data_IF_485216739931
#
_entry.id   IF_485216739931
#
_cell.length_a   1.000
_cell.length_b   1.000
_cell.length_c   1.000
_cell.angle_alpha   90.00
_cell.angle_beta   90.00
_cell.angle_gamma   90.00
#
_symmetry.space_group_name_H-M   'P 1'
#
loop_
_entity.id
_entity.type
_entity.pdbx_description
1 polymer ?
#
# COMPACT_ATOMS: atom_id res chain seq x y z
N UNK A 1 18.07 -19.00 9.81
CA UNK A 1 16.75 -18.01 9.22
C UNK A 1 16.65 -16.67 10.03
N UNK A 2 16.41 -17.11 11.43
CA UNK A 2 15.92 -16.13 12.43
C UNK A 2 16.87 -14.89 12.60
N UNK A 3 18.34 -14.70 12.46
CA UNK A 3 19.08 -13.48 12.41
C UNK A 3 18.76 -12.36 11.17
N UNK A 4 18.49 -12.65 10.13
CA UNK A 4 18.52 -11.65 9.08
C UNK A 4 16.80 -11.29 9.11
N UNK A 5 15.81 -12.40 9.36
CA UNK A 5 15.07 -11.87 9.63
C UNK A 5 14.25 -11.40 10.46
N UNK A 6 15.03 -10.87 11.84
CA UNK A 6 15.17 -10.46 13.02
C UNK A 6 15.37 -9.28 12.79
N UNK A 7 16.34 -9.32 11.66
CA UNK A 7 17.35 -7.73 11.65
C UNK A 7 16.42 -6.90 10.55
N UNK A 8 15.03 -7.41 9.77
CA UNK A 8 14.29 -6.99 8.56
C UNK A 8 13.00 -6.50 10.15
N UNK A 9 12.54 -7.57 10.04
CA UNK A 9 11.73 -6.94 11.48
C UNK A 9 11.75 -5.68 12.44
N UNK A 10 13.44 -6.07 12.99
CA UNK A 10 14.18 -4.60 13.64
C UNK A 10 13.94 -3.16 12.93
N UNK A 11 13.95 -3.20 11.66
CA UNK A 11 13.55 -1.86 10.76
C UNK A 11 12.05 -1.92 10.35
N UNK A 12 11.79 -2.51 10.10
CA UNK A 12 10.35 -2.47 9.55
C UNK A 12 9.37 -2.58 10.82
N UNK A 13 9.25 -3.04 11.83
CA UNK A 13 8.16 -2.72 12.97
C UNK A 13 8.85 -1.20 13.27
N UNK A 14 9.71 -0.33 13.89
CA UNK A 14 9.68 0.82 14.17
C UNK A 14 9.35 1.72 13.71
N UNK A 15 9.61 1.56 11.64
CA UNK A 15 9.41 2.80 10.76
C UNK A 15 7.62 2.18 11.35
N UNK A 16 7.05 1.18 10.50
CA UNK A 16 5.38 0.87 10.32
C UNK A 16 4.87 1.86 11.65
N UNK A 17 5.59 1.11 12.94
CA UNK A 17 5.29 2.33 14.39
C UNK A 17 5.17 3.73 14.31
N UNK A 18 6.51 4.12 13.63
CA UNK A 18 6.76 5.79 13.31
C UNK A 18 5.65 6.46 12.52
N UNK A 19 5.45 5.66 11.58
CA UNK A 19 4.06 5.79 10.51
C UNK A 19 2.89 6.34 11.32
N UNK A 20 2.65 4.97 11.88
CA UNK A 20 1.19 4.99 12.64
C UNK A 20 1.21 5.90 13.28
N UNK A 21 2.15 6.18 14.41
CA UNK A 21 2.01 7.28 15.38
C UNK A 21 1.83 8.91 14.34
N UNK A 22 2.32 9.10 13.19
CA UNK A 22 2.28 10.18 12.64
C UNK A 22 0.94 10.75 11.86
N UNK A 23 0.40 9.49 11.69
CA UNK A 23 -1.20 9.38 11.04
C UNK A 23 -2.02 9.83 12.24
N UNK A 24 -1.39 9.00 13.46
CA UNK A 24 -2.58 9.19 14.43
C UNK A 24 -2.69 10.63 14.94
N UNK A 25 -1.51 11.26 15.07
CA UNK A 25 -1.29 12.67 15.84
C UNK A 25 -1.31 13.78 14.42
N UNK A 26 -1.79 13.37 13.06
CA UNK A 26 -1.77 14.17 11.82
C UNK A 26 -3.62 13.94 12.05
N UNK A 27 -4.18 13.27 12.13
CA UNK A 27 -5.61 13.11 12.71
C UNK A 27 -6.03 13.88 13.72
N UNK A 28 -5.87 13.42 14.86
CA UNK A 28 -5.72 14.34 16.25
C UNK A 28 -5.62 15.75 15.77
N UNK A 29 -4.59 16.16 15.34
CA UNK A 29 -4.44 17.22 14.92
C UNK A 29 -5.59 18.55 13.98
N UNK A 30 -6.11 17.04 12.81
CA UNK A 30 -7.25 18.26 12.11
C UNK A 30 -8.24 17.99 12.46
N UNK A 31 -8.18 17.03 14.12
CA UNK A 31 -9.76 17.00 14.68
C UNK A 31 -9.63 18.18 15.66
N UNK A 32 -8.61 18.19 16.14
CA UNK A 32 -8.71 19.56 17.22
C UNK A 32 -8.79 21.31 15.94
N UNK A 33 -8.26 21.05 14.89
CA UNK A 33 -8.27 22.27 14.08
C UNK A 33 -9.76 22.65 14.01
N UNK A 34 -10.62 21.55 13.52
CA UNK A 34 -12.00 21.37 12.81
C UNK A 34 -12.53 21.56 14.06
N UNK A 35 -12.18 21.60 15.08
CA UNK A 35 -12.96 21.61 16.72
C UNK A 35 -13.01 23.53 16.92
N UNK A 36 -11.75 23.54 16.64
CA UNK A 36 -11.93 24.65 17.03
C UNK A 36 -12.01 26.24 15.83
N UNK A 37 -11.57 25.48 14.82
CA UNK A 37 -12.67 26.50 13.50
C UNK A 37 -14.23 26.59 13.29
N UNK A 38 -14.85 25.60 13.96
CA UNK A 38 -16.32 25.55 14.27
C UNK A 38 -16.90 26.05 15.83
N UNK A 39 -15.78 26.16 16.50
CA UNK A 39 -16.14 27.36 17.64
C UNK A 39 -16.07 28.37 17.21
N UNK A 40 -15.00 28.89 16.62
CA UNK A 40 -14.95 30.19 16.09
C UNK A 40 -15.94 30.72 15.41
N UNK A 41 -16.07 30.16 14.28
CA UNK A 41 -17.08 30.65 13.23
C UNK A 41 -18.22 30.77 13.38
N UNK A 42 -18.85 29.57 14.25
CA UNK A 42 -20.02 29.30 15.14
C UNK A 42 -20.23 30.85 16.63
N UNK A 43 -19.08 31.42 16.99
CA UNK A 43 -19.22 32.05 18.04
C UNK A 43 -19.35 33.65 16.98
N UNK A 44 -18.45 33.54 15.90
CA UNK A 44 -18.94 35.10 15.51
C UNK A 44 -19.97 35.17 14.66
N UNK A 45 -20.57 34.16 14.30
CA UNK A 45 -21.90 34.02 13.85
C UNK A 45 -23.02 34.77 14.92
N UNK A 46 -23.09 33.70 16.22
CA UNK A 46 -23.51 34.34 17.28
C UNK A 46 -23.81 35.74 17.56
N UNK A 47 -22.67 36.42 17.64
CA UNK A 47 -21.77 37.54 17.74
C UNK A 47 -23.08 39.11 16.61
N UNK A 48 -22.58 38.60 15.47
CA UNK A 48 -23.29 39.21 14.23
C UNK A 48 -24.91 39.12 14.97
N UNK A 49 -25.48 37.77 14.79
CA UNK A 49 -26.74 37.58 14.88
C UNK A 49 -27.43 39.08 16.53
N UNK A 50 -26.59 38.49 17.32
CA UNK A 50 -26.80 39.37 18.71
C UNK A 50 -27.24 40.91 18.47
N UNK A 51 -26.08 41.15 17.59
CA UNK A 51 -26.33 42.56 17.16
C UNK A 51 -27.01 43.16 16.12
N UNK A 52 -27.53 42.51 15.56
CA UNK A 52 -28.78 42.65 14.95
C UNK A 52 -29.89 42.20 15.27
N UNK A 53 -29.93 41.54 16.72
CA UNK A 53 -31.06 41.69 17.07
C UNK A 53 -31.67 42.59 18.31
N UNK A 54 -30.62 43.37 19.45
CA UNK A 54 -30.57 44.20 19.53
C UNK A 54 -31.12 45.44 18.47
N UNK A 55 -30.43 45.31 17.58
CA UNK A 55 -31.06 46.31 16.38
C UNK A 55 -32.82 46.51 16.29
N UNK A 56 -32.96 45.09 15.86
CA UNK A 56 -34.16 45.08 15.57
C UNK A 56 -35.43 45.29 16.56
N UNK A 57 -34.59 44.76 18.13
CA UNK A 57 -35.58 45.03 19.13
C UNK A 57 -35.55 46.51 19.32
N UNK A 58 -34.87 47.29 18.89
CA UNK A 58 -34.72 48.71 18.94
C UNK A 58 -36.16 49.62 17.95
N UNK A 59 -35.80 48.72 16.57
CA UNK A 59 -36.58 49.39 15.66
C UNK A 59 -38.57 48.71 16.04
N UNK A 60 -38.24 47.75 16.78
CA UNK A 60 -39.34 46.96 16.90
C UNK A 60 -40.31 48.17 18.43
N UNK A 61 -39.43 48.22 19.29
CA UNK A 61 -39.60 49.49 20.04
C UNK A 61 -40.30 51.16 19.86
N UNK A 62 -39.09 51.08 18.41
CA UNK A 62 -40.00 52.38 18.08
C UNK A 62 -40.99 52.48 16.97
N UNK A 63 -41.32 51.51 16.65
CA UNK A 63 -42.30 51.01 15.64
C UNK A 63 -43.97 51.02 16.66
N UNK A 64 -43.43 50.20 18.38
CA UNK A 64 -44.77 50.62 19.22
C UNK A 64 -44.61 51.75 19.92
N UNK A 65 -43.74 52.60 20.21
CA UNK A 65 -43.63 53.50 20.58
C UNK A 65 -43.98 55.33 19.61
N UNK A 66 -44.21 55.14 18.08
CA UNK A 66 -45.05 55.84 17.54
C UNK A 66 -46.64 55.72 17.27
N UNK A 67 -46.84 54.43 18.28
CA UNK A 67 -48.14 54.33 18.60
C UNK A 67 -48.72 54.69 20.08
N UNK A 68 -47.28 54.99 21.11
CA UNK A 68 -47.96 55.83 22.31
C UNK A 68 -46.43 56.58 22.65
N UNK A 69 -46.26 57.68 22.58
CA UNK A 69 -45.43 58.89 23.09
C UNK A 69 -43.80 58.74 22.20
N UNK A 70 -43.67 59.18 21.62
CA UNK A 70 -42.84 59.90 20.86
C UNK A 70 -41.28 59.51 21.02
N UNK A 71 -41.10 58.43 20.82
CA UNK A 71 -39.01 58.03 20.78
C UNK A 71 -38.88 58.95 19.75
N UNK A 72 -37.91 60.15 20.19
CA UNK A 72 -37.33 61.23 19.27
C UNK A 72 -35.83 61.52 19.29
N UNK A 73 -35.00 61.16 17.98
CA UNK A 73 -33.82 61.24 18.17
C UNK A 73 -33.20 62.25 17.33
N UNK A 74 -32.87 63.28 18.27
CA UNK A 74 -32.70 64.73 17.28
C UNK A 74 -31.24 65.04 17.57
N UNK A 75 -30.47 65.10 16.35
CA UNK A 75 -28.93 65.24 16.59
C UNK A 75 -29.33 66.59 16.35
N UNK A 76 -28.49 67.99 17.68
CA UNK A 76 -28.74 68.96 18.32
C UNK A 76 -27.59 69.33 18.39
N UNK A 77 -26.76 69.78 17.77
CA UNK A 77 -25.19 70.35 17.46
C UNK A 77 -24.35 68.82 18.07
N UNK A 78 -23.80 68.94 19.16
CA UNK A 78 -22.95 67.82 19.48
C UNK A 78 -23.40 66.96 20.21
N UNK A 79 -24.73 66.95 20.72
CA UNK A 79 -25.28 65.91 21.12
C UNK A 79 -26.02 64.96 20.56
N UNK A 80 -25.87 63.89 20.89
CA UNK A 80 -27.68 62.72 20.67
C UNK A 80 -28.61 62.89 21.73
N UNK A 81 -29.72 62.91 21.48
CA UNK A 81 -30.77 63.27 22.51
C UNK A 81 -31.76 62.08 21.87
N UNK A 82 -32.01 60.94 23.23
CA UNK A 82 -32.90 59.78 22.72
C UNK A 82 -34.13 60.02 24.07
N UNK A 83 -34.76 60.43 23.68
CA UNK A 83 -36.33 60.40 24.50
C UNK A 83 -37.30 59.00 24.66
N UNK A 84 -37.61 58.57 25.29
CA UNK A 84 -38.57 57.47 25.44
C UNK A 84 -39.58 57.74 26.79
N UNK A 85 -40.73 58.10 25.87
CA UNK A 85 -41.87 58.42 27.58
C UNK A 85 -41.33 59.71 28.30
N UNK A 86 -41.16 59.29 29.58
CA UNK A 86 -40.43 60.64 30.14
C UNK A 86 -38.87 60.04 30.65
N UNK A 87 -37.99 59.36 30.17
CA UNK A 87 -36.70 59.11 30.00
C UNK A 87 -36.61 59.46 29.03
N UNK A 88 -35.19 60.57 29.34
CA UNK A 88 -34.48 61.33 28.71
C UNK A 88 -33.23 61.05 28.75
N UNK A 89 -32.11 60.44 27.85
CA UNK A 89 -30.88 60.59 27.62
C UNK A 89 -30.24 61.25 26.89
N UNK A 90 -29.52 62.16 27.31
CA UNK A 90 -28.60 62.54 26.63
C UNK A 90 -26.90 62.45 26.79
N UNK A 91 -26.75 62.08 25.15
CA UNK A 91 -25.01 61.74 25.47
C UNK A 91 -24.19 63.08 24.21
N UNK A 92 -23.31 63.41 25.06
CA UNK A 92 -22.67 64.31 24.91
C UNK A 92 -21.53 64.00 23.66
N UNK A 93 -21.66 64.72 22.64
CA UNK A 93 -20.17 64.36 21.58
C UNK A 93 -19.50 65.90 22.27
N UNK A 94 -18.70 65.30 22.79
CA UNK A 94 -17.00 66.19 23.32
C UNK A 94 -16.39 65.40 23.04
N UNK A 95 -15.34 65.71 22.62
CA UNK A 95 -14.47 66.98 22.18
C UNK A 95 -13.38 66.58 21.16
N UNK A 96 -12.56 66.87 20.81
CA UNK A 96 -11.66 67.18 19.38
C UNK A 96 -10.56 65.88 19.63
N UNK A 97 -10.45 64.93 20.49
CA UNK A 97 -9.76 63.34 20.52
C UNK A 97 -10.58 62.36 19.88
N UNK A 98 -11.81 62.84 19.07
CA UNK A 98 -12.49 61.64 18.64
C UNK A 98 -12.84 60.02 19.39
N UNK A 99 -13.45 60.49 20.99
CA UNK A 99 -14.67 59.96 21.51
C UNK A 99 -15.66 60.17 21.45
N UNK A 100 -16.70 58.81 21.57
CA UNK A 100 -18.22 59.45 22.23
C UNK A 100 -17.89 59.00 23.44
N UNK A 101 -18.52 60.15 24.38
CA UNK A 101 -19.08 59.67 25.61
C UNK A 101 -20.67 59.20 25.80
N UNK A 102 -21.14 57.86 25.88
CA UNK A 102 -22.24 57.51 26.51
C UNK A 102 -22.66 57.71 28.03
N UNK A 103 -23.69 58.64 28.22
CA UNK A 103 -24.47 58.76 29.88
C UNK A 103 -25.45 57.89 29.54
N UNK A 104 -26.16 56.90 30.85
CA UNK A 104 -26.90 56.32 31.15
C UNK A 104 -27.54 57.02 32.13
N UNK A 105 -28.90 57.34 32.44
CA UNK A 105 -29.07 57.91 33.63
C UNK A 105 -30.48 56.79 34.00
N UNK A 106 -30.27 55.88 35.38
CA UNK A 106 -31.25 55.29 35.76
C UNK A 106 -31.91 55.96 36.94
N UNK A 107 -33.27 56.49 36.16
CA UNK A 107 -33.96 57.18 37.75
C UNK A 107 -35.14 56.53 37.94
N UNK A 108 -34.94 55.92 39.99
CA UNK A 108 -35.74 54.85 39.83
C UNK A 108 -36.81 55.88 40.30
N UNK A 109 -38.48 55.26 40.53
CA UNK A 109 -39.55 56.18 41.02
C UNK A 109 -39.26 57.07 42.67
N UNK A 110 -37.87 57.12 43.26
CA UNK A 110 -38.05 57.95 44.29
C UNK A 110 -36.78 59.05 43.91
N UNK A 111 -36.36 59.61 42.85
CA UNK A 111 -35.83 60.32 42.50
C UNK A 111 -34.56 60.28 42.49
N UNK A 112 -33.99 59.20 42.96
CA UNK A 112 -32.35 58.89 42.61
C UNK A 112 -31.80 58.48 41.41
N UNK A 113 -31.24 58.92 40.87
CA UNK A 113 -30.56 59.18 39.43
C UNK A 113 -29.02 58.78 39.54
N UNK A 114 -28.95 57.34 39.03
CA UNK A 114 -27.32 56.42 38.86
C UNK A 114 -26.66 56.84 37.61
N UNK A 115 -25.64 57.73 37.21
CA UNK A 115 -24.66 58.39 36.01
C UNK A 115 -24.00 57.32 35.86
N UNK A 116 -23.75 55.95 34.52
CA UNK A 116 -23.16 55.01 34.70
C UNK A 116 -22.31 55.84 33.03
N UNK A 117 -21.60 55.99 33.23
CA UNK A 117 -20.65 56.64 32.25
C UNK A 117 -19.27 55.49 31.27
N UNK A 118 -19.48 55.75 29.64
CA UNK A 118 -18.49 54.77 29.27
C UNK A 118 -18.07 55.50 27.60
N UNK A 119 -16.83 55.78 27.69
CA UNK A 119 -16.45 56.42 26.39
C UNK A 119 -15.91 55.39 25.48
N UNK A 120 -16.36 55.61 24.00
CA UNK A 120 -16.10 54.97 22.77
C UNK A 120 -15.21 56.07 21.98
N UNK A 121 -14.58 54.95 20.99
CA UNK A 121 -13.37 55.91 19.90
C UNK A 121 -14.35 55.57 18.53
N UNK A 122 -14.12 57.38 18.07
CA UNK A 122 -14.70 57.53 17.04
C UNK A 122 -14.43 56.87 15.79
N UNK A 123 -13.36 56.26 15.60
CA UNK A 123 -12.21 55.30 14.26
C UNK A 123 -13.67 54.38 14.08
N UNK A 124 -13.79 53.68 14.95
CA UNK A 124 -14.74 52.63 14.45
C UNK A 124 -16.00 52.78 14.27
N UNK A 125 -16.68 53.65 14.38
CA UNK A 125 -17.92 54.15 13.62
C UNK A 125 -18.15 54.79 12.43
N UNK A 126 -17.07 54.37 11.58
CA UNK A 126 -16.89 54.44 10.03
C UNK A 126 -17.19 53.54 9.65
N UNK A 127 -17.17 52.05 10.10
CA UNK A 127 -17.30 50.41 9.23
C UNK A 127 -18.57 50.35 9.70
N UNK A 128 -19.06 50.10 10.73
CA UNK A 128 -20.27 49.13 10.92
C UNK A 128 -21.50 50.10 11.93
N UNK A 129 -22.01 51.12 11.41
CA UNK A 129 -22.70 51.81 12.57
C UNK A 129 -23.83 50.74 13.16
N UNK A 130 -23.85 49.96 12.46
CA UNK A 130 -25.18 48.86 12.96
C UNK A 130 -24.43 48.61 14.54
N UNK A 131 -23.21 48.24 14.37
CA UNK A 131 -22.58 47.04 15.56
C UNK A 131 -22.00 48.55 16.67
N UNK A 132 -22.12 49.43 16.44
CA UNK A 132 -21.90 51.04 17.43
C UNK A 132 -23.59 50.95 18.05
N UNK A 133 -24.66 50.78 17.34
CA UNK A 133 -25.89 51.10 17.46
C UNK A 133 -26.00 50.13 18.64
N UNK A 134 -25.48 48.87 18.87
CA UNK A 134 -26.34 48.11 18.92
C UNK A 134 -24.97 47.71 20.69
N UNK A 135 -24.03 48.42 20.88
CA UNK A 135 -23.44 48.33 21.92
C UNK A 135 -23.94 49.78 22.63
N UNK A 136 -24.47 50.96 22.49
CA UNK A 136 -25.24 51.99 22.67
C UNK A 136 -26.26 50.97 23.68
N UNK A 137 -27.18 50.48 22.80
CA UNK A 137 -28.39 50.42 23.37
C UNK A 137 -28.30 48.66 24.09
N UNK A 138 -27.44 47.94 24.44
CA UNK A 138 -26.81 46.73 24.98
C UNK A 138 -26.57 47.51 26.67
N UNK A 139 -25.81 48.70 26.41
CA UNK A 139 -25.38 49.23 27.33
C UNK A 139 -26.68 49.84 28.60
N UNK A 140 -27.66 50.26 27.20
CA UNK A 140 -28.79 51.06 28.30
C UNK A 140 -29.58 50.49 29.06
N UNK A 141 -29.52 48.76 29.12
CA UNK A 141 -30.74 47.99 29.68
C UNK A 141 -32.33 48.73 29.08
N UNK A 142 -32.77 49.42 27.94
CA UNK A 142 -33.49 49.97 27.57
C UNK A 142 -34.40 48.97 26.94
N UNK A 143 -33.81 47.41 26.29
CA UNK A 143 -34.22 46.77 25.85
C UNK A 143 -34.23 45.20 26.16
N UNK A 144 -34.51 44.82 26.57
CA UNK A 144 -35.28 43.40 26.79
C UNK A 144 -34.95 42.43 25.48
N UNK A 145 -33.86 41.72 25.40
CA UNK A 145 -33.41 40.75 23.70
C UNK A 145 -34.42 40.01 23.73
N UNK A 146 -35.57 39.79 22.73
CA UNK A 146 -36.40 39.28 22.04
C UNK A 146 -35.61 37.81 21.61
N UNK A 147 -35.88 36.68 22.60
CA UNK A 147 -34.90 35.21 22.40
C UNK A 147 -35.49 34.66 20.75
N UNK A 148 -36.78 34.83 20.15
CA UNK A 148 -37.14 34.33 18.94
C UNK A 148 -36.45 35.07 18.07
N UNK A 149 -36.38 36.24 18.15
CA UNK A 149 -35.51 37.67 16.98
C UNK A 149 -34.18 37.14 16.84
N UNK A 150 -33.79 36.68 17.94
CA UNK A 150 -31.84 35.84 18.06
C UNK A 150 -31.64 34.58 17.63
N UNK A 151 -32.88 34.07 17.84
CA UNK A 151 -32.90 32.45 16.91
C UNK A 151 -33.32 32.79 15.59
N UNK A 152 -33.84 33.43 15.14
CA UNK A 152 -34.27 33.89 13.49
C UNK A 152 -32.63 34.04 12.83
N UNK A 153 -32.26 35.29 13.48
CA UNK A 153 -30.98 36.13 12.65
C UNK A 153 -29.67 34.94 13.06
N UNK A 154 -29.66 34.08 13.99
CA UNK A 154 -28.58 33.20 14.22
C UNK A 154 -28.60 31.67 13.21
N UNK A 155 -30.09 31.77 13.11
CA UNK A 155 -30.60 30.67 11.80
C UNK A 155 -30.40 31.32 10.80
N UNK A 156 -30.19 32.34 10.26
CA UNK A 156 -30.01 32.83 8.86
C UNK A 156 -28.36 33.08 8.87
N UNK A 157 -27.36 33.63 9.98
CA UNK A 157 -26.15 33.31 9.80
C UNK A 157 -25.67 31.92 9.80
N UNK A 158 -26.22 30.98 10.04
CA UNK A 158 -25.74 29.94 10.11
C UNK A 158 -25.89 28.99 8.62
N UNK A 159 -27.26 29.60 8.33
CA UNK A 159 -27.60 28.82 6.90
C UNK A 159 -26.57 29.49 5.89
N UNK A 160 -26.50 31.09 5.87
CA UNK A 160 -25.36 31.27 5.01
C UNK A 160 -24.30 31.23 5.32
N UNK A 161 -23.03 29.93 6.27
CA UNK A 161 -22.28 29.59 6.48
C UNK A 161 -22.63 27.94 5.62
N UNK A 162 -23.64 27.54 5.54
CA UNK A 162 -24.01 26.21 5.23
C UNK A 162 -23.44 24.99 6.39
N UNK A 163 -23.78 25.95 7.78
CA UNK A 163 -23.91 24.70 9.09
C UNK A 163 -25.50 24.85 9.25
N UNK A 164 -26.05 23.57 8.80
CA UNK A 164 -27.27 22.80 9.29
C UNK A 164 -27.70 22.14 10.18
N UNK A 165 -27.10 23.02 11.42
CA UNK A 165 -27.15 21.77 12.83
C UNK A 165 -28.53 22.17 13.51
N UNK A 166 -29.20 22.05 14.03
CA UNK A 166 -29.78 22.00 15.38
C UNK A 166 -29.44 22.71 16.19
N UNK A 167 -29.52 23.82 16.38
CA UNK A 167 -29.12 24.56 17.99
C UNK A 167 -30.29 24.65 18.88
N UNK A 168 -29.83 25.06 20.25
CA UNK A 168 -30.56 25.49 21.40
C UNK A 168 -29.81 26.59 21.95
N UNK A 169 -30.30 28.21 21.88
CA UNK A 169 -29.59 29.04 22.65
C UNK A 169 -30.36 29.59 24.23
N UNK A 170 -29.54 29.17 24.90
CA UNK A 170 -29.67 29.29 26.51
C UNK A 170 -28.87 30.80 27.31
N UNK A 171 -29.89 31.07 27.92
CA UNK A 171 -29.21 32.90 28.53
C UNK A 171 -29.25 32.03 29.83
N UNK A 172 -27.85 32.21 30.51
CA UNK A 172 -27.48 32.09 31.91
C UNK A 172 -27.24 32.96 32.24
N UNK A 173 -27.48 33.09 33.65
CA UNK A 173 -27.29 34.21 34.79
C UNK A 173 -25.44 34.25 35.33
N UNK A 174 -24.81 34.65 35.65
CA UNK A 174 -23.30 34.96 36.34
C UNK A 174 -23.43 33.68 37.52
N UNK A 175 -22.13 32.46 37.32
CA UNK A 175 -21.68 32.00 38.20
C UNK A 175 -22.09 29.94 37.79
N UNK A 176 -22.50 29.77 36.85
CA UNK A 176 -22.26 28.13 36.56
C UNK A 176 -21.27 28.05 35.44
N UNK A 177 -20.05 27.60 36.27
CA UNK A 177 -19.37 26.62 35.31
C UNK A 177 -19.57 25.98 33.90
N UNK A 178 -19.75 26.88 33.03
CA UNK A 178 -20.12 26.23 31.71
C UNK A 178 -19.00 24.90 31.64
N UNK A 179 -19.67 23.63 31.91
CA UNK A 179 -18.84 22.43 31.40
C UNK A 179 -18.49 22.57 30.11
N UNK A 180 -17.29 22.60 29.71
CA UNK A 180 -17.31 22.89 28.43
C UNK A 180 -17.41 21.89 27.42
N UNK A 181 -18.60 21.52 27.27
CA UNK A 181 -19.08 20.06 25.80
C UNK A 181 -18.59 21.09 24.95
N UNK A 182 -18.46 19.98 23.84
CA UNK A 182 -16.91 20.35 22.71
C UNK A 182 -17.65 20.80 21.55
N UNK A 183 -18.90 21.30 22.11
CA UNK A 183 -19.34 22.07 20.91
C UNK A 183 -20.41 23.06 21.28
N UNK A 184 -20.31 24.25 21.60
CA UNK A 184 -20.96 25.22 22.56
C UNK A 184 -20.08 26.46 21.47
N UNK A 185 -20.97 27.48 21.33
CA UNK A 185 -20.45 28.69 21.29
C UNK A 185 -21.14 29.39 22.23
N UNK A 186 -19.98 30.38 22.56
CA UNK A 186 -20.89 31.45 23.87
C UNK A 186 -20.19 32.93 23.63
N UNK A 187 -21.03 33.85 24.17
CA UNK A 187 -21.14 35.15 24.14
C UNK A 187 -21.28 35.66 25.54
N UNK A 188 -20.01 36.26 25.93
CA UNK A 188 -21.07 36.81 27.01
C UNK A 188 -20.84 38.22 26.77
N UNK A 189 -22.23 39.07 27.52
CA UNK A 189 -22.72 39.98 27.17
C UNK A 189 -22.31 41.21 27.86
N UNK A 190 -21.77 42.12 27.86
CA UNK A 190 -21.62 43.42 28.79
C UNK A 190 -22.68 44.39 28.90
N UNK A 191 -23.53 43.81 29.25
CA UNK A 191 -24.49 44.39 30.27
C UNK A 191 -24.58 44.89 31.67
N UNK A 192 -24.76 45.93 31.58
CA UNK A 192 -23.95 46.86 33.37
C UNK A 192 -24.95 46.23 34.53
N UNK A 193 -25.91 45.75 34.52
CA UNK A 193 -26.47 45.18 35.91
C UNK A 193 -26.74 43.17 35.63
N UNK A 194 -26.24 42.78 34.61
CA UNK A 194 -26.49 41.52 34.58
C UNK A 194 -25.52 40.95 33.38
N UNK A 195 -24.27 40.12 34.01
CA UNK A 195 -23.34 39.23 32.80
C UNK A 195 -24.10 37.96 32.42
N UNK A 196 -24.97 38.35 31.49
CA UNK A 196 -25.40 37.35 30.94
C UNK A 196 -24.81 36.82 29.90
N UNK A 197 -24.20 35.53 30.27
CA UNK A 197 -24.11 34.73 28.74
C UNK A 197 -24.78 34.09 28.42
N UNK A 198 -24.32 34.19 26.96
CA UNK A 198 -25.71 33.61 25.76
C UNK A 198 -25.04 32.53 25.18
N UNK A 199 -25.34 31.23 25.08
CA UNK A 199 -24.64 30.19 25.15
C UNK A 199 -25.79 29.42 24.06
N UNK A 200 -25.23 29.28 22.71
CA UNK A 200 -25.95 27.86 21.74
C UNK A 200 -24.79 27.12 21.91
N UNK A 201 -26.02 26.14 22.45
CA UNK A 201 -25.87 24.50 22.27
C UNK A 201 -26.14 23.75 20.57
N UNK A 202 -25.07 23.03 20.08
CA UNK A 202 -25.47 22.38 18.92
C UNK A 202 -25.32 20.62 19.49
N UNK A 203 -26.34 20.13 18.46
CA UNK A 203 -27.08 18.97 18.54
C UNK A 203 -26.12 18.26 17.49
N UNK A 204 -25.82 17.28 17.14
CA UNK A 204 -24.86 16.64 16.09
C UNK A 204 -24.04 17.20 15.97
N UNK A 205 -23.02 17.96 16.30
CA UNK A 205 -21.86 18.45 15.97
C UNK A 205 -20.79 17.43 16.18
N UNK A 206 -20.80 16.36 16.48
CA UNK A 206 -19.63 15.63 16.51
C UNK A 206 -19.49 14.92 15.12
N UNK A 207 -21.03 14.42 14.29
CA UNK A 207 -21.15 13.58 13.14
C UNK A 207 -20.66 14.74 12.03
N UNK A 208 -21.10 15.94 12.54
CA UNK A 208 -20.92 16.99 11.14
C UNK A 208 -19.30 17.61 11.11
N UNK A 209 -18.92 17.72 12.32
CA UNK A 209 -17.35 17.65 11.81
C UNK A 209 -16.40 15.95 11.87
N UNK A 210 -16.86 14.95 11.80
CA UNK A 210 -16.62 13.81 11.23
C UNK A 210 -16.28 13.89 9.71
N UNK A 211 -17.72 14.37 9.46
CA UNK A 211 -17.68 14.53 7.67
C UNK A 211 -16.89 15.50 7.33
N UNK A 212 -16.16 16.45 8.00
CA UNK A 212 -15.25 17.37 7.56
C UNK A 212 -13.98 16.71 7.21
N UNK A 213 -13.47 15.72 8.24
CA UNK A 213 -12.47 14.96 8.75
C UNK A 213 -12.35 13.94 7.59
N UNK A 214 -13.24 13.77 6.67
CA UNK A 214 -13.56 12.08 5.89
C UNK A 214 -12.68 12.06 5.23
N UNK A 215 -12.05 13.66 4.49
CA UNK A 215 -11.31 13.22 3.63
C UNK A 215 -9.45 13.13 3.78
N UNK A 216 -9.35 13.87 5.00
CA UNK A 216 -8.11 12.96 5.45
C UNK A 216 -7.73 11.60 6.45
N UNK A 217 -8.87 11.04 6.46
CA UNK A 217 -9.29 10.24 7.26
C UNK A 217 -8.90 9.14 6.12
N UNK A 218 -9.95 9.29 4.72
CA UNK A 218 -9.44 8.49 3.74
C UNK A 218 -8.06 8.54 3.18
N UNK A 219 -7.47 9.42 3.10
CA UNK A 219 -5.76 9.84 2.64
C UNK A 219 -5.41 9.00 3.62
N UNK A 220 -5.48 9.30 5.22
CA UNK A 220 -4.27 8.16 6.20
C UNK A 220 -4.74 6.96 5.80
N UNK A 221 -5.89 6.30 5.66
CA UNK A 221 -6.13 5.13 5.11
C UNK A 221 -5.55 4.46 4.01
N UNK A 222 -5.70 5.54 2.96
CA UNK A 222 -4.82 4.79 1.64
C UNK A 222 -3.55 4.84 1.82
N UNK A 223 -2.80 5.55 2.45
CA UNK A 223 -1.39 5.34 2.99
C UNK A 223 -1.24 4.12 3.98
N UNK A 224 -1.85 4.07 5.27
CA UNK A 224 -1.28 2.36 5.55
C UNK A 224 -1.62 1.28 4.47
N UNK A 225 -2.42 1.01 3.67
CA UNK A 225 -2.46 0.22 2.53
C UNK A 225 -1.56 0.09 2.23
N UNK A 226 -1.06 1.17 1.62
CA UNK A 226 -0.23 1.65 0.60
C UNK A 226 1.44 1.04 1.08
N UNK A 227 1.55 1.77 2.16
CA UNK A 227 2.75 1.03 3.83
C UNK A 227 2.71 -1.04 3.29
N UNK A 228 1.49 -0.69 3.91
CA UNK A 228 1.87 -2.31 4.09
C UNK A 228 1.72 -3.37 2.93
N UNK A 229 1.30 -3.02 1.81
CA UNK A 229 1.31 -3.57 0.98
C UNK A 229 3.20 -3.83 0.06
N UNK A 230 3.95 -2.57 0.50
CA UNK A 230 5.16 -1.96 0.33
C UNK A 230 6.03 -3.40 0.96
N UNK A 231 6.12 -3.37 2.40
CA UNK A 231 6.46 -4.57 3.43
C UNK A 231 6.32 -5.89 2.95
N UNK A 232 4.81 -6.11 2.19
CA UNK A 232 4.59 -7.27 2.41
C UNK A 232 5.33 -8.19 0.77
N UNK A 233 5.33 -7.03 -0.37
CA UNK A 233 6.09 -7.49 -1.25
C UNK A 233 7.63 -7.92 -1.02
N UNK A 234 8.14 -6.42 -0.41
CA UNK A 234 9.60 -6.42 0.50
C UNK A 234 10.09 -7.63 1.24
N UNK A 235 9.15 -8.32 1.72
CA UNK A 235 9.03 -9.82 2.48
C UNK A 235 8.88 -10.64 1.40
N UNK A 236 8.03 -10.44 0.74
CA UNK A 236 8.16 -12.15 -0.55
C UNK A 236 9.25 -12.09 -1.25
N UNK A 237 10.17 -10.73 -1.79
CA UNK A 237 11.07 -10.69 -2.72
C UNK A 237 12.43 -11.14 -1.70
N UNK A 238 12.70 -10.94 -0.30
CA UNK A 238 13.30 -11.43 0.44
C UNK A 238 13.84 -12.69 1.04
N UNK A 239 12.68 -13.52 1.13
CA UNK A 239 12.15 -14.78 0.94
C UNK A 239 12.63 -15.31 -0.17
N UNK A 240 12.09 -15.26 -1.05
CA UNK A 240 12.33 -16.02 -2.72
C UNK A 240 13.98 -15.59 -2.91
N UNK A 241 14.38 -14.75 -2.52
CA UNK A 241 16.08 -14.23 -3.03
C UNK A 241 17.03 -15.51 -2.36
N UNK A 242 16.79 -15.49 -0.71
CA UNK A 242 17.44 -16.24 0.06
C UNK A 242 17.22 -17.72 -0.37
N UNK A 243 16.11 -18.13 -0.54
CA UNK A 243 16.00 -19.43 -1.20
C UNK A 243 16.98 -19.86 -1.77
N UNK A 244 17.00 -18.53 -3.11
CA UNK A 244 17.60 -19.26 -4.36
C UNK A 244 18.84 -18.73 -4.26
N UNK A 245 19.56 -18.06 -3.00
CA UNK A 245 21.19 -17.76 -2.44
C UNK A 245 21.43 -19.30 -1.83
N UNK A 246 20.44 -19.90 -0.62
CA UNK A 246 20.71 -21.03 -0.17
C UNK A 246 20.70 -22.51 -0.94
N UNK A 247 19.85 -22.45 -1.76
CA UNK A 247 19.67 -23.47 -3.73
C UNK A 247 21.24 -23.13 -4.35
N UNK A 248 21.44 -21.72 -4.17
CA UNK A 248 23.05 -21.65 -5.40
C UNK A 248 24.49 -22.34 -4.25
N UNK A 249 24.11 -21.71 -2.93
CA UNK A 249 25.44 -22.43 -2.21
C UNK A 249 25.56 -24.03 -2.00
N UNK A 250 24.23 -24.46 -1.95
CA UNK A 250 23.90 -26.31 -2.05
C UNK A 250 24.64 -26.76 -3.58
N UNK A 251 24.38 -25.97 -4.28
CA UNK A 251 24.57 -26.20 -5.51
C UNK A 251 25.97 -26.02 -5.67
N UNK A 252 26.93 -25.06 -5.28
CA UNK A 252 28.55 -25.12 -5.30
C UNK A 252 28.92 -26.12 -4.92
N UNK A 253 28.58 -26.34 -3.06
CA UNK A 253 29.21 -27.04 -2.34
C UNK A 253 29.26 -28.59 -3.34
N UNK A 254 27.77 -29.13 -3.55
CA UNK A 254 27.25 -30.02 -4.14
C UNK A 254 28.62 -30.41 -5.58
N UNK A 255 28.73 -29.64 -6.62
CA UNK A 255 29.52 -29.54 -7.40
C UNK A 255 30.92 -29.84 -6.88
N UNK A 256 31.53 -28.79 -5.79
CA UNK A 256 32.92 -29.04 -5.60
C UNK A 256 33.19 -30.29 -5.25
N UNK A 257 32.44 -30.97 -4.22
CA UNK A 257 32.04 -32.62 -3.97
C UNK A 257 31.96 -33.44 -5.35
N UNK A 258 31.63 -33.21 -6.25
CA UNK A 258 31.26 -34.01 -7.61
C UNK A 258 32.85 -34.02 -8.29
N UNK A 259 33.35 -32.96 -8.68
CA UNK A 259 34.61 -32.16 -9.26
C UNK A 259 36.01 -33.28 -8.26
N UNK A 260 35.72 -33.12 -6.64
CA UNK A 260 36.72 -33.50 -5.79
C UNK A 260 36.97 -35.04 -6.14
N UNK A 261 36.19 -35.71 -6.28
CA UNK A 261 35.90 -37.29 -7.05
C UNK A 261 36.82 -37.72 -7.89
N UNK A 262 36.44 -37.55 -9.31
CA UNK A 262 36.89 -37.73 -10.39
C UNK A 262 38.53 -37.15 -10.04
N UNK A 263 39.25 -35.76 -9.81
CA UNK A 263 40.32 -35.44 -9.43
C UNK A 263 41.14 -36.24 -9.37
N UNK A 264 40.78 -36.40 -7.58
CA UNK A 264 41.14 -38.09 -6.51
C UNK A 264 41.22 -39.08 -7.07
N UNK A 265 40.61 -39.86 -8.17
CA UNK A 265 40.52 -40.91 -9.09
C UNK A 265 41.68 -40.66 -9.97
N UNK A 266 42.00 -39.76 -10.91
CA UNK A 266 42.69 -39.13 -11.55
C UNK A 266 44.20 -38.93 -11.16
N UNK A 267 44.42 -38.50 -9.85
CA UNK A 267 45.35 -38.40 -9.14
C UNK A 267 46.05 -39.74 -8.92
N UNK A 268 45.38 -40.69 -8.29
CA UNK A 268 45.52 -42.09 -7.77
C UNK A 268 46.36 -42.90 -8.86
N UNK A 269 45.03 -43.10 -10.05
CA UNK A 269 45.40 -43.37 -11.02
C UNK A 269 46.66 -42.85 -11.86
N UNK A 270 46.95 -42.32 -11.81
CA UNK A 270 48.09 -41.26 -12.12
C UNK A 270 49.76 -41.84 -11.60
N UNK A 271 49.35 -41.34 -10.58
CA UNK A 271 50.20 -41.73 -9.66
C UNK A 271 50.60 -43.50 -9.53
N UNK A 272 49.31 -44.31 -9.71
CA UNK A 272 50.05 -46.05 -9.73
C UNK A 272 50.28 -46.33 -10.91
N UNK A 273 50.61 -45.41 -11.89
CA UNK A 273 51.24 -45.58 -13.53
C UNK A 273 52.17 -45.22 -13.49
N UNK A 274 52.83 -43.84 -12.56
CA UNK A 274 54.25 -43.41 -12.31
C UNK A 274 55.13 -44.10 -11.46
N UNK A 275 54.58 -44.54 -10.34
CA UNK A 275 55.26 -44.18 -9.26
C UNK A 275 55.28 -46.05 -8.82
N UNK A 276 54.55 -46.49 -9.27
CA UNK A 276 53.85 -48.27 -8.55
C UNK A 276 53.77 -49.28 -9.66
N UNK A 277 54.78 -48.75 -10.79
CA UNK A 277 55.23 -49.44 -11.26
C UNK A 277 53.52 -50.15 -12.74
N UNK A 278 52.05 -49.33 -12.67
CA UNK A 278 51.82 -49.53 -13.28
C UNK A 278 51.99 -49.45 -14.83
N UNK A 279 52.26 -49.22 -15.67
CA UNK A 279 53.20 -48.79 -16.73
C UNK A 279 54.31 -50.40 -17.24
N UNK A 280 54.98 -50.62 -16.39
CA UNK A 280 55.20 -52.02 -16.84
C UNK A 280 54.25 -53.19 -17.08
N UNK A 281 52.76 -53.01 -16.57
CA UNK A 281 51.94 -54.14 -16.80
C UNK A 281 51.06 -53.64 -18.03
N UNK A 282 51.04 -54.22 -19.12
CA UNK A 282 50.20 -53.62 -20.34
C UNK A 282 48.60 -53.80 -19.62
N UNK A 283 48.03 -54.68 -19.40
CA UNK A 283 46.72 -54.59 -18.98
C UNK A 283 46.69 -53.50 -17.60
N UNK A 284 47.13 -53.74 -16.93
CA UNK A 284 47.03 -52.37 -15.80
C UNK A 284 47.03 -50.58 -16.29
N UNK A 285 47.84 -50.64 -17.38
CA UNK A 285 48.15 -49.82 -18.24
C UNK A 285 46.57 -49.06 -18.95
N UNK A 286 46.42 -50.37 -19.17
CA UNK A 286 44.79 -49.87 -20.21
C UNK A 286 43.97 -49.71 -19.62
N UNK A 287 43.46 -50.60 -18.74
CA UNK A 287 42.71 -50.32 -17.56
C UNK A 287 42.29 -49.23 -16.83
N UNK A 288 43.88 -48.63 -16.37
CA UNK A 288 44.08 -47.47 -15.85
C UNK A 288 43.71 -46.33 -16.63
N UNK A 289 44.32 -46.14 -17.89
CA UNK A 289 43.80 -45.01 -18.82
C UNK A 289 42.51 -45.08 -19.02
N UNK A 290 42.02 -46.29 -19.80
CA UNK A 290 40.27 -46.55 -19.88
C UNK A 290 39.70 -45.51 -18.80
N UNK A 291 39.93 -45.71 -17.22
CA UNK A 291 39.62 -45.43 -16.52
C UNK A 291 39.30 -43.49 -16.16
N UNK A 292 40.80 -43.18 -16.46
CA UNK A 292 41.43 -41.83 -16.61
C UNK A 292 40.50 -41.24 -17.52
N UNK A 293 40.10 -41.95 -18.97
CA UNK A 293 38.82 -41.31 -20.02
C UNK A 293 38.19 -41.40 -19.65
N UNK A 294 37.07 -42.24 -19.00
CA UNK A 294 35.96 -41.78 -18.37
C UNK A 294 35.86 -41.26 -17.71
N UNK A 295 36.86 -40.92 -16.49
CA UNK A 295 36.25 -39.55 -15.59
C UNK A 295 36.61 -38.37 -16.33
N UNK A 296 37.67 -38.26 -17.24
CA UNK A 296 37.64 -36.97 -17.51
C UNK A 296 36.64 -36.67 -18.46
N UNK A 297 35.35 -37.51 -19.47
CA UNK A 297 34.88 -37.49 -19.90
C UNK A 297 33.28 -36.96 -18.74
N UNK A 298 33.13 -37.75 -18.06
CA UNK A 298 32.91 -36.83 -16.82
C UNK A 298 32.72 -35.50 -16.33
N UNK A 299 34.11 -34.91 -15.94
CA UNK A 299 34.66 -34.12 -15.75
C UNK A 299 34.28 -32.80 -16.78
N UNK A 300 34.35 -33.42 -18.50
CA UNK A 300 34.32 -32.12 -19.20
C UNK A 300 32.46 -32.12 -19.32
N UNK A 301 31.80 -33.36 -19.42
CA UNK A 301 30.46 -32.85 -19.27
C UNK A 301 29.83 -31.83 -17.81
N UNK A 302 30.25 -32.64 -16.54
CA UNK A 302 30.20 -31.73 -15.46
C UNK A 302 30.84 -29.71 -15.88
N UNK A 303 31.81 -29.62 -16.46
CA UNK A 303 32.30 -27.82 -17.01
C UNK A 303 31.33 -27.45 -18.28
N UNK A 304 31.24 -28.47 -18.69
CA UNK A 304 29.86 -27.97 -20.09
C UNK A 304 28.41 -27.72 -19.33
N UNK A 305 28.16 -28.18 -18.44
CA UNK A 305 26.58 -28.23 -18.03
C UNK A 305 26.86 -26.94 -17.06
N UNK A 306 27.95 -26.71 -16.37
CA UNK A 306 28.47 -25.15 -15.53
C UNK A 306 28.41 -24.35 -16.65
N UNK A 307 29.33 -23.83 -17.92
CA UNK A 307 29.28 -23.40 -18.95
C UNK A 307 27.80 -22.88 -19.77
N UNK A 308 26.89 -23.81 -19.47
CA UNK A 308 25.53 -23.63 -20.25
C UNK A 308 24.78 -22.82 -19.51
N UNK A 309 25.03 -23.13 -17.86
CA UNK A 309 24.68 -22.24 -16.84
C UNK A 309 24.60 -21.16 -16.91
N UNK A 310 26.10 -20.59 -17.00
CA UNK A 310 26.39 -18.71 -17.29
C UNK A 310 26.48 -18.45 -18.28
N UNK A 311 25.81 -18.69 -19.71
CA UNK A 311 25.68 -18.68 -20.50
C UNK A 311 24.26 -18.39 -20.74
N UNK A 312 23.13 -19.01 -20.16
CA UNK A 312 22.10 -18.53 -20.20
C UNK A 312 22.25 -17.21 -19.31
N UNK A 313 22.96 -16.87 -18.16
CA UNK A 313 22.32 -16.19 -17.41
C UNK A 313 22.66 -14.75 -18.03
N UNK A 314 23.82 -14.70 -18.54
CA UNK A 314 23.77 -13.30 -19.82
C UNK A 314 23.33 -13.18 -21.04
N UNK A 315 22.48 -13.55 -21.41
CA UNK A 315 21.66 -13.45 -22.39
C UNK A 315 22.88 -13.23 -23.63
N UNK A 316 24.14 -13.69 -23.60
CA UNK A 316 25.29 -13.48 -24.21
C UNK A 316 25.21 -14.75 -25.54
N UNK A 317 24.24 -15.40 -26.22
CA UNK A 317 24.44 -16.41 -26.95
C UNK A 317 24.07 -15.68 -27.82
N UNK A 318 24.35 -15.90 -29.67
CA UNK A 318 24.07 -15.37 -30.45
C UNK A 318 23.02 -16.70 -30.59
N UNK A 319 21.86 -15.69 -31.19
CA UNK A 319 20.93 -16.91 -31.50
C UNK A 319 20.91 -17.72 -32.46
N UNK A 320 21.11 -19.13 -32.46
CA UNK A 320 20.89 -20.55 -33.64
C UNK A 320 19.74 -19.67 -34.32
N UNK A 321 20.22 -19.90 -35.94
CA UNK A 321 18.69 -19.61 -37.01
C UNK A 321 17.90 -20.46 -36.60
N UNK A 322 16.57 -20.19 -36.69
CA UNK A 322 15.73 -20.91 -37.49
C UNK A 322 16.18 -21.77 -38.12
N UNK A 323 15.93 -23.02 -38.71
CA UNK A 323 15.84 -23.87 -39.93
C UNK A 323 15.02 -24.89 -40.01
N UNK A 324 14.59 -25.67 -41.14
CA UNK A 324 14.06 -26.48 -41.03
C UNK A 324 14.20 -27.70 -40.45
N UNK A 325 13.41 -28.39 -39.92
CA UNK A 325 14.42 -29.62 -38.54
C UNK A 325 13.03 -30.93 -38.99
N UNK A 326 13.38 -32.05 -39.79
CA UNK A 326 12.49 -33.44 -39.85
C UNK A 326 12.39 -33.78 -38.32
N UNK A 327 11.26 -33.65 -38.08
CA UNK A 327 10.61 -33.94 -36.57
C UNK A 327 11.21 -35.81 -36.39
N UNK A 328 11.05 -37.05 -37.60
CA UNK A 328 11.84 -38.09 -37.94
C UNK A 328 12.91 -38.32 -37.22
N UNK A 329 13.68 -37.59 -38.27
CA UNK A 329 14.95 -37.39 -37.76
C UNK A 329 16.03 -36.69 -36.86
N UNK A 330 15.49 -35.73 -36.30
CA UNK A 330 15.16 -35.64 -34.67
C UNK A 330 15.51 -36.36 -33.74
N UNK A 331 13.88 -36.96 -33.31
CA UNK A 331 13.94 -38.05 -32.90
C UNK A 331 14.38 -39.72 -32.83
N UNK A 332 15.16 -39.50 -34.03
CA UNK A 332 16.10 -40.80 -33.96
C UNK A 332 17.20 -40.21 -33.46
N UNK A 333 17.94 -39.22 -33.62
CA UNK A 333 19.02 -38.90 -33.56
C UNK A 333 19.24 -38.71 -31.77
N UNK A 334 18.27 -38.18 -31.36
CA UNK A 334 17.92 -38.05 -29.99
C UNK A 334 17.87 -39.38 -29.43
N UNK A 335 16.95 -40.37 -29.56
CA UNK A 335 17.06 -41.27 -29.00
C UNK A 335 17.77 -42.04 -29.58
N UNK A 336 19.27 -42.48 -30.48
CA UNK A 336 20.18 -42.79 -30.57
C UNK A 336 21.47 -42.95 -29.98
N UNK A 337 20.91 -41.73 -28.94
CA UNK A 337 22.22 -41.61 -28.04
C UNK A 337 21.86 -42.67 -26.87
N UNK A 338 20.55 -42.71 -26.31
CA UNK A 338 20.57 -43.38 -25.47
C UNK A 338 20.24 -45.12 -25.42
N UNK A 339 19.51 -45.37 -26.66
CA UNK A 339 19.10 -46.60 -27.18
C UNK A 339 20.63 -47.52 -26.75
N UNK A 340 21.65 -46.94 -26.64
CA UNK A 340 22.95 -48.20 -26.03
C UNK A 340 22.94 -48.10 -24.83
N UNK A 341 22.03 -47.57 -24.04
CA UNK A 341 22.48 -48.11 -22.33
C UNK A 341 21.70 -49.49 -22.06
N UNK A 342 22.02 -50.12 -21.16
CA UNK A 342 21.08 -50.97 -20.63
C UNK A 342 20.50 -50.82 -20.15
N UNK A 343 19.47 -51.72 -20.35
CA UNK A 343 17.87 -51.54 -19.46
C UNK A 343 17.12 -50.09 -20.86
N UNK A 344 17.37 -49.32 -21.26
CA UNK A 344 16.41 -48.58 -22.14
C UNK A 344 15.99 -48.79 -23.16
N UNK A 345 14.45 -48.77 -23.05
CA UNK A 345 14.00 -48.98 -23.87
C UNK A 345 12.79 -47.71 -24.41
N UNK A 346 13.13 -46.65 -25.28
CA UNK A 346 12.48 -45.88 -26.10
C UNK A 346 11.51 -46.27 -27.11
N UNK A 347 10.24 -45.94 -26.93
CA UNK A 347 9.16 -46.24 -27.92
C UNK A 347 8.94 -44.60 -28.72
N UNK A 348 9.20 -44.74 -29.90
CA UNK A 348 8.89 -43.21 -30.28
C UNK A 348 7.43 -43.69 -31.60
N UNK A 349 6.86 -42.38 -31.33
CA UNK A 349 5.19 -42.50 -31.87
C UNK A 349 5.17 -41.07 -32.54
N UNK A 350 5.18 -41.26 -34.13
CA UNK A 350 4.91 -40.00 -35.06
C UNK A 350 3.56 -39.65 -35.67
N UNK A 351 2.21 -38.96 -34.42
CA UNK A 351 1.35 -38.56 -35.65
C UNK A 351 1.15 -37.18 -36.02
N UNK A 352 2.09 -36.90 -37.09
CA UNK A 352 2.28 -35.87 -37.78
C UNK A 352 1.64 -35.95 -38.79
N UNK A 353 1.12 -34.84 -39.76
CA UNK A 353 0.80 -34.82 -41.08
C UNK A 353 2.01 -34.17 -41.91
N UNK A 354 2.69 -33.22 -41.03
CA UNK A 354 3.97 -32.45 -41.70
C UNK A 354 5.31 -33.10 -40.71
N UNK A 355 6.35 -33.14 -41.57
CA UNK A 355 7.03 -33.73 -40.94
C UNK A 355 8.40 -33.14 -40.70
N UNK A 356 8.33 -31.53 -40.81
CA UNK A 356 8.95 -30.47 -40.69
C UNK A 356 8.72 -29.00 -39.48
N UNK A 357 9.59 -28.74 -39.13
CA UNK A 357 9.51 -28.14 -37.89
C UNK A 357 11.06 -26.77 -38.58
N UNK A 358 9.88 -25.64 -38.24
CA UNK A 358 10.69 -24.69 -38.62
C UNK A 358 11.74 -24.13 -37.15
N UNK A 359 12.67 -24.44 -36.38
CA UNK A 359 13.32 -24.24 -35.07
C UNK A 359 14.68 -24.12 -35.19
N UNK A 360 15.27 -23.71 -34.33
CA UNK A 360 16.60 -23.67 -33.70
C UNK A 360 17.24 -25.01 -33.53
N UNK A 361 17.91 -25.70 -34.01
CA UNK A 361 18.35 -27.24 -34.18
C UNK A 361 18.57 -27.70 -32.90
N UNK A 362 19.58 -27.13 -32.15
CA UNK A 362 20.77 -27.61 -31.37
C UNK A 362 19.78 -27.00 -30.02
N UNK A 363 18.52 -25.89 -29.59
CA UNK A 363 18.20 -25.68 -28.52
C UNK A 363 17.20 -26.86 -28.35
N UNK A 364 16.39 -27.28 -29.37
CA UNK A 364 15.25 -28.62 -29.36
C UNK A 364 16.28 -29.96 -29.40
N UNK A 365 17.16 -30.20 -29.70
CA UNK A 365 17.82 -31.06 -29.36
C UNK A 365 18.41 -31.41 -27.95
N UNK A 366 18.43 -30.48 -27.77
CA UNK A 366 18.99 -30.07 -26.06
C UNK A 366 17.84 -30.25 -25.14
N UNK A 367 17.14 -29.93 -25.53
CA UNK A 367 15.78 -30.01 -24.63
C UNK A 367 15.62 -31.29 -24.61
N UNK A 368 14.94 -32.19 -25.81
CA UNK A 368 14.73 -33.89 -25.92
C UNK A 368 15.58 -34.42 -25.17
N UNK A 369 16.95 -33.99 -25.18
CA UNK A 369 18.23 -34.90 -24.50
C UNK A 369 18.41 -34.62 -23.18
N UNK A 370 17.68 -33.60 -22.44
CA UNK A 370 17.85 -33.07 -21.04
C UNK A 370 16.41 -34.19 -20.40
N UNK A 371 15.17 -33.60 -21.36
CA UNK A 371 14.05 -34.67 -20.37
C UNK A 371 14.23 -36.53 -20.75
N UNK A 372 15.11 -36.40 -21.87
CA UNK A 372 15.10 -38.36 -21.92
C UNK A 372 16.18 -38.40 -21.07
N UNK A 373 16.81 -38.14 -20.70
CA UNK A 373 18.07 -38.27 -19.53
C UNK A 373 17.50 -38.17 -18.08
N UNK A 374 16.61 -37.15 -17.89
CA UNK A 374 15.79 -37.56 -16.58
C UNK A 374 14.84 -38.38 -16.23
N UNK A 375 14.33 -38.99 -18.16
CA UNK A 375 13.10 -39.87 -17.45
C UNK A 375 14.10 -41.36 -17.53
N UNK A 376 15.34 -41.74 -18.08
CA UNK A 376 16.13 -42.74 -17.53
C UNK A 376 16.69 -42.67 -16.12
N UNK A 377 16.69 -41.61 -15.70
CA UNK A 377 17.57 -41.60 -14.34
C UNK A 377 16.53 -41.57 -13.61
N UNK A 378 15.35 -41.12 -13.65
CA UNK A 378 14.39 -41.11 -12.32
C UNK A 378 13.32 -42.45 -12.67
N UNK A 379 13.57 -43.52 -13.57
CA UNK A 379 13.40 -44.57 -13.48
C UNK A 379 14.36 -45.59 -12.72
N UNK A 380 13.56 -46.08 -11.49
CA UNK A 380 14.38 -47.62 -10.83
C UNK A 380 14.57 -48.58 -11.48
N UNK A 381 13.67 -48.75 -12.61
CA UNK A 381 12.96 -50.17 -12.86
C UNK A 381 14.46 -50.58 -13.76
N UNK A 382 14.82 -51.67 -14.03
CA UNK A 382 16.02 -52.32 -14.50
C UNK A 382 15.54 -52.24 -16.24
N UNK A 383 14.66 -52.51 -16.46
CA UNK A 383 13.94 -52.18 -17.72
C UNK A 383 13.20 -50.87 -17.60
N UNK A 384 13.69 -49.50 -17.83
CA UNK A 384 13.37 -48.21 -18.37
C UNK A 384 12.41 -47.81 -19.56
N UNK A 385 10.76 -48.09 -19.33
CA UNK A 385 9.99 -48.20 -20.60
C UNK A 385 9.71 -46.17 -20.84
N UNK A 386 10.27 -46.02 -21.62
CA UNK A 386 10.02 -44.22 -21.88
C UNK A 386 9.32 -44.32 -23.29
N UNK A 387 8.19 -43.16 -23.41
CA UNK A 387 7.87 -43.35 -24.69
C UNK A 387 7.38 -41.83 -25.02
N UNK A 388 8.39 -41.64 -25.90
CA UNK A 388 8.41 -40.48 -26.77
C UNK A 388 7.29 -39.89 -27.71
N UNK A 389 6.24 -39.09 -27.45
CA UNK A 389 5.16 -38.97 -28.93
C UNK A 389 5.06 -37.81 -29.54
N UNK A 390 4.67 -37.84 -30.36
CA UNK A 390 4.67 -36.18 -31.24
C UNK A 390 3.28 -36.01 -31.91
N UNK A 391 2.44 -35.06 -31.50
CA UNK A 391 1.35 -34.89 -32.40
C UNK A 391 0.84 -33.71 -32.98
N UNK A 392 0.61 -33.47 -33.90
CA UNK A 392 0.42 -31.97 -34.71
C UNK A 392 -0.82 -31.83 -34.43
N UNK A 393 -1.12 -30.58 -33.28
CA UNK A 393 -2.79 -30.12 -33.41
C UNK A 393 -2.96 -28.39 -34.36
N UNK A 394 -3.76 -28.08 -34.24
CA UNK A 394 -4.25 -27.19 -35.47
C UNK A 394 -2.97 -25.88 -35.45
N UNK A 395 -2.88 -25.01 -34.32
CA UNK A 395 -1.17 -24.04 -34.69
C UNK A 395 -0.06 -24.93 -33.49
N UNK A 396 0.28 -26.04 -33.15
CA UNK A 396 1.19 -26.54 -32.48
C UNK A 396 1.36 -27.79 -32.78
N UNK A 397 2.98 -28.14 -32.39
CA UNK A 397 3.34 -29.29 -32.72
C UNK A 397 3.62 -29.75 -30.94
N UNK A 398 2.92 -30.71 -30.46
CA UNK A 398 3.26 -31.35 -28.92
C UNK A 398 3.62 -32.48 -29.32
N UNK A 399 4.93 -32.36 -28.09
CA UNK A 399 6.07 -33.58 -27.58
C UNK A 399 5.67 -33.80 -26.60
N UNK A 400 5.68 -35.47 -26.19
CA UNK A 400 5.17 -35.86 -24.42
C UNK A 400 6.19 -36.64 -24.82
N UNK A 401 6.67 -36.76 -23.36
CA UNK A 401 8.03 -37.48 -22.55
C UNK A 401 7.51 -37.78 -21.34
N UNK A 402 7.24 -39.34 -21.73
CA UNK A 402 6.47 -40.30 -20.56
C UNK A 402 7.63 -41.31 -19.96
N UNK A 403 7.24 -41.30 -18.58
CA UNK A 403 8.69 -42.39 -17.78
C UNK A 403 7.81 -43.15 -16.64
N UNK A 404 8.21 -44.48 -16.42
CA UNK A 404 7.31 -45.27 -15.46
C UNK A 404 8.36 -45.07 -13.92
N UNK A 405 8.65 -43.46 -13.67
CA UNK A 405 10.03 -43.22 -12.88
C UNK A 405 9.02 -43.27 -11.58
N UNK A 406 9.35 -42.93 -10.29
CA UNK A 406 9.62 -42.44 -8.93
C UNK A 406 8.24 -41.31 -8.95
N UNK A 407 7.70 -40.36 -9.87
CA UNK A 407 7.21 -39.55 -10.21
C UNK A 407 7.19 -38.56 -9.36
N UNK A 408 6.26 -37.57 -9.31
CA UNK A 408 6.76 -35.85 -8.62
C UNK A 408 5.63 -35.36 -7.76
N UNK A 409 5.43 -35.46 -6.44
CA UNK A 409 4.60 -34.47 -5.87
C UNK A 409 4.06 -33.28 -6.55
N UNK A 410 2.73 -33.58 -6.14
CA UNK A 410 1.81 -32.36 -6.70
C UNK A 410 2.67 -30.82 -5.91
N UNK A 411 2.98 -30.57 -4.77
CA UNK A 411 3.62 -29.47 -4.21
C UNK A 411 4.89 -29.01 -4.79
N UNK A 412 5.54 -30.00 -5.63
CA UNK A 412 6.79 -29.83 -5.79
C UNK A 412 6.83 -29.56 -7.24
N UNK A 413 5.76 -29.54 -8.46
CA UNK A 413 5.76 -29.33 -9.62
C UNK A 413 5.78 -28.31 -9.94
N UNK A 414 5.28 -26.92 -9.26
CA UNK A 414 5.70 -25.83 -10.05
C UNK A 414 7.17 -25.23 -9.69
N UNK A 415 7.68 -26.13 -8.81
CA UNK A 415 9.08 -25.94 -8.52
C UNK A 415 10.42 -26.16 -9.63
N UNK A 416 9.79 -27.38 -10.08
CA UNK A 416 10.79 -28.67 -10.77
C UNK A 416 11.47 -27.48 -11.83
N UNK A 417 11.48 -26.68 -12.48
CA UNK A 417 11.82 -25.92 -13.07
C UNK A 417 12.58 -24.01 -13.06
N UNK A 418 12.49 -24.38 -11.84
CA UNK A 418 13.57 -23.17 -10.72
C UNK A 418 14.92 -23.69 -10.89
N UNK A 419 15.86 -22.78 -10.97
CA UNK A 419 17.06 -23.04 -10.88
C UNK A 419 17.83 -23.43 -9.64
N UNK A 420 18.23 -24.41 -9.68
CA UNK A 420 18.94 -25.49 -8.54
C UNK A 420 17.59 -26.21 -7.96
N UNK A 421 16.69 -26.12 -8.37
CA UNK A 421 15.89 -26.72 -7.69
C UNK A 421 15.72 -28.47 -7.57
N UNK A 422 15.72 -28.79 -6.25
CA UNK A 422 16.11 -30.38 -6.46
C UNK A 422 14.50 -31.08 -5.29
N UNK A 423 13.81 -32.61 -5.73
CA UNK A 423 13.18 -32.80 -4.76
C UNK A 423 13.64 -33.34 -3.75
N UNK A 424 13.81 -33.01 -2.49
CA UNK A 424 15.02 -33.99 -1.53
C UNK A 424 13.85 -34.42 -0.44
N UNK A 425 14.26 -35.90 -1.52
CA UNK A 425 13.16 -36.94 -0.63
C UNK A 425 14.60 -37.43 0.24
N UNK A 426 13.75 -37.72 1.35
CA UNK A 426 14.68 -38.54 2.17
C UNK A 426 15.48 -39.69 1.74
N UNK A 427 17.16 -40.09 1.77
CA UNK A 427 17.84 -41.25 1.78
C UNK A 427 17.92 -41.34 0.31
N UNK A 428 17.26 -40.63 -0.99
CA UNK A 428 17.53 -40.38 -2.03
C UNK A 428 18.78 -40.26 -2.57
N UNK A 429 19.70 -39.95 -1.66
CA UNK A 429 21.52 -39.18 -2.09
C UNK A 429 21.94 -40.25 -3.63
N UNK A 430 20.96 -41.32 -3.64
CA UNK A 430 21.30 -42.04 -4.63
C UNK A 430 21.65 -41.22 -6.48
N UNK A 431 20.84 -40.53 -6.62
CA UNK A 431 20.52 -39.95 -7.90
C UNK A 431 21.13 -38.48 -8.13
N UNK A 432 22.60 -38.73 -8.66
CA UNK A 432 23.28 -37.35 -9.24
C UNK A 432 22.61 -36.57 -10.46
N UNK A 433 22.62 -35.92 -9.85
CA UNK A 433 22.16 -34.55 -10.39
C UNK A 433 22.33 -33.30 -10.17
N UNK A 434 22.56 -32.06 -10.87
CA UNK A 434 22.70 -31.08 -10.24
C UNK A 434 21.58 -29.49 -10.24
N UNK A 435 20.38 -30.00 -10.15
CA UNK A 435 19.41 -29.33 -10.29
C UNK A 435 19.20 -28.21 -11.56
N UNK A 436 19.67 -27.96 -12.35
CA UNK A 436 20.00 -27.19 -13.33
C UNK A 436 18.45 -27.92 -15.28
N UNK A 437 18.92 -29.19 -14.95
CA UNK A 437 18.54 -29.33 -16.64
C UNK A 437 17.36 -28.67 -16.59
N UNK A 438 16.14 -29.05 -15.64
CA UNK A 438 15.16 -28.43 -15.96
C UNK A 438 15.03 -26.85 -15.96
N UNK A 439 15.20 -25.73 -15.43
CA UNK A 439 15.39 -25.04 -15.87
C UNK A 439 15.75 -24.59 -16.72
N UNK A 440 17.28 -25.18 -17.65
CA UNK A 440 17.60 -24.77 -18.33
C UNK A 440 16.96 -25.46 -19.98
N UNK A 441 16.32 -26.48 -19.48
CA UNK A 441 14.89 -26.80 -20.69
C UNK A 441 14.08 -25.82 -20.70
N UNK A 442 13.16 -25.11 -19.71
CA UNK A 442 12.22 -23.82 -19.87
C UNK A 442 13.07 -22.36 -20.37
N UNK A 443 13.96 -22.35 -19.79
CA UNK A 443 14.82 -21.36 -20.64
C UNK A 443 15.16 -21.35 -22.43
N UNK A 444 15.71 -22.23 -22.81
CA UNK A 444 15.22 -22.70 -23.89
C UNK A 444 14.42 -22.64 -24.74
N UNK A 445 13.34 -23.25 -24.31
CA UNK A 445 11.83 -23.25 -24.66
C UNK A 445 11.16 -21.67 -24.81
N UNK A 446 11.76 -21.01 -24.02
CA UNK A 446 10.98 -19.38 -23.70
C UNK A 446 11.61 -19.15 -25.02
N UNK A 447 13.17 -19.31 -25.25
CA UNK A 447 13.56 -18.63 -26.60
C UNK A 447 13.55 -18.84 -27.49
N UNK A 448 12.94 -20.01 -28.07
CA UNK A 448 11.91 -20.75 -29.28
C UNK A 448 11.13 -20.52 -29.33
N UNK A 449 9.75 -19.65 -28.40
CA UNK A 449 8.96 -19.42 -28.22
C UNK A 449 8.01 -20.88 -27.69
N UNK A 450 8.40 -21.90 -26.92
CA UNK A 450 7.88 -23.13 -26.81
C UNK A 450 7.23 -22.91 -25.20
N UNK A 451 6.38 -23.52 -24.71
CA UNK A 451 5.73 -24.13 -23.50
C UNK A 451 6.02 -25.36 -23.11
N UNK A 452 6.25 -25.63 -21.58
CA UNK A 452 6.53 -27.00 -21.32
C UNK A 452 5.83 -26.72 -19.68
N UNK A 453 5.27 -28.23 -19.64
CA UNK A 453 4.36 -28.67 -18.29
C UNK A 453 4.44 -29.87 -17.73
N UNK A 454 4.30 -30.23 -17.19
CA UNK A 454 4.03 -31.80 -16.21
C UNK A 454 3.20 -32.05 -15.50
N UNK A 455 2.96 -33.30 -15.81
CA UNK A 455 1.87 -34.10 -15.75
C UNK A 455 2.20 -35.47 -14.46
N UNK A 456 2.63 -35.52 -13.20
CA UNK A 456 3.30 -36.22 -12.77
C UNK A 456 2.23 -36.94 -11.32
N UNK A 457 2.42 -38.28 -10.86
CA UNK A 457 1.65 -39.13 -9.60
C UNK A 457 3.31 -39.62 -9.25
N UNK A 458 3.01 -39.65 -7.87
CA UNK A 458 4.29 -40.35 -7.09
C UNK A 458 4.21 -42.12 -7.34
N UNK A 459 4.77 -42.49 -7.34
CA UNK A 459 4.95 -44.08 -7.53
C UNK A 459 4.56 -44.40 -9.14
N UNK A 460 3.71 -43.83 -10.03
CA UNK A 460 3.32 -43.74 -10.99
C UNK A 460 3.93 -43.75 -12.51
N UNK A 461 5.15 -42.16 -12.09
CA UNK A 461 5.93 -41.90 -13.24
C UNK A 461 5.75 -40.26 -13.28
N UNK A 462 6.35 -39.82 -14.60
CA UNK A 462 5.87 -38.04 -14.96
C UNK A 462 5.85 -37.97 -16.35
N UNK A 463 4.99 -37.54 -17.08
CA UNK A 463 4.74 -36.94 -18.54
C UNK A 463 4.91 -35.52 -18.56
N UNK A 464 6.04 -35.16 -19.60
CA UNK A 464 6.63 -34.32 -19.90
C UNK A 464 5.74 -33.72 -21.19
N UNK A 465 5.07 -32.62 -21.29
CA UNK A 465 4.38 -31.91 -22.53
C UNK A 465 5.39 -30.71 -22.67
N UNK A 466 5.50 -30.96 -24.28
CA UNK A 466 6.38 -29.66 -24.74
C UNK A 466 5.16 -29.40 -26.13
N UNK A 467 4.39 -27.88 -25.59
CA UNK A 467 4.05 -27.28 -27.15
C UNK A 467 5.11 -26.19 -27.84
N UNK A 468 5.06 -26.11 -28.91
CA UNK A 468 5.78 -25.45 -30.02
C UNK A 468 4.75 -25.24 -31.15
N UNK A 469 4.98 -23.38 -31.16
CA UNK A 469 4.12 -23.26 -32.70
C UNK A 469 4.69 -24.06 -33.65
N UNK A 470 3.54 -23.93 -34.68
CA UNK A 470 4.11 -24.07 -36.21
C UNK A 470 4.85 -23.16 -37.12
#
# INVERSE_FOLDING_TARGET
MDFIVKRIWWITIPTALAVLAFQLYWLRTAWLGQQTAFVQVVSDGLQKAYDRAVIGSVKQLEGQLQRKDTLRVSRHKHTFQFSAGNVTDTVPLSDSTGQVKVIALDSNQKGNSTVFQQNFRLQDVGTDMNQFLASIFAFSNIVKIDTALLNKYYREELDNRHIALPFTIRIIDKDTTITADEHVAVIRSTSLQSRQTIVAQFQGAGTFLLVKILWPLVLSFFMILLITGCIWVLWRIIIRQKKLETMKNDFISNITHELKTPVAILTATNEALLTFGGSKDPEKTERYLRLEQDELHKLQGLVDNIMALTRLEHDDEPQEAASQVSIPELLKTVGARFSGLPGVQIQTTIQVAHNELLIQPAAIRTVLSNLLDNAIKYTPSAVKKIVLTVTELPQHYRFTIEDHGIGIDKAHQPYIFDKFYRVSQGNLHTVKGYGLGLSHVKSLLERINGTIKVDSVPGQGSTFTIELAK
#
